data_IF_274243762926
#
_entry.id   IF_274243762926
#
_cell.length_a   1.000
_cell.length_b   1.000
_cell.length_c   1.000
_cell.angle_alpha   90.00
_cell.angle_beta   90.00
_cell.angle_gamma   90.00
#
_symmetry.space_group_name_H-M   'P 1'
#
loop_
_entity.id
_entity.type
_entity.pdbx_description
1 polymer ?
#
# COMPACT_ATOMS: atom_id res chain seq x y z
N UNK A 1 43.92 12.38 0.98
CA UNK A 1 43.20 12.03 -0.11
C UNK A 1 41.89 11.92 0.64
N UNK A 2 41.02 13.52 0.23
CA UNK A 2 39.72 13.01 0.58
C UNK A 2 39.12 11.97 -0.01
N UNK A 3 38.18 11.09 0.53
CA UNK A 3 37.30 10.25 -0.11
C UNK A 3 35.76 11.29 0.18
N UNK A 4 35.21 11.69 -0.95
CA UNK A 4 33.62 12.04 -1.42
C UNK A 4 33.13 11.17 -1.18
N UNK A 5 31.94 10.89 -0.19
CA UNK A 5 31.22 10.00 -0.19
C UNK A 5 29.90 10.75 -0.12
N UNK A 6 29.49 10.49 -1.58
CA UNK A 6 28.05 10.91 -1.89
C UNK A 6 27.10 10.76 -0.49
N UNK A 7 26.78 11.79 -0.15
CA UNK A 7 25.20 11.94 0.76
C UNK A 7 24.08 11.75 0.19
N UNK A 8 23.82 10.44 0.02
CA UNK A 8 22.43 9.83 -0.25
C UNK A 8 21.63 11.19 0.47
N UNK A 9 21.05 11.97 -0.43
CA UNK A 9 20.51 13.39 0.26
C UNK A 9 19.03 12.39 -0.22
N UNK A 10 18.50 11.84 0.68
CA UNK A 10 17.23 11.61 0.67
C UNK A 10 16.25 13.10 0.86
N UNK A 11 15.94 13.61 -0.39
CA UNK A 11 15.37 14.94 -0.35
C UNK A 11 13.73 14.61 -0.09
N UNK A 12 13.76 14.78 1.90
CA UNK A 12 12.59 14.64 2.73
C UNK A 12 12.22 15.83 2.38
N UNK A 13 11.53 16.51 1.13
CA UNK A 13 10.75 17.61 1.42
C UNK A 13 9.18 16.98 2.35
N UNK A 14 9.67 18.33 3.47
CA UNK A 14 8.15 17.85 3.77
C UNK A 14 6.72 18.75 3.52
N UNK A 15 6.38 17.39 3.08
CA UNK A 15 4.64 17.69 2.40
C UNK A 15 3.71 16.60 3.11
N UNK A 16 4.64 16.06 4.55
CA UNK A 16 4.16 15.00 5.02
C UNK A 16 3.07 14.49 5.76
N UNK A 17 1.92 15.26 5.30
CA UNK A 17 0.48 15.09 6.05
C UNK A 17 -0.33 14.01 5.00
N UNK A 18 0.17 13.41 3.99
CA UNK A 18 -0.75 12.82 3.19
C UNK A 18 -0.05 11.47 2.73
N UNK A 19 0.89 11.30 2.78
CA UNK A 19 1.81 9.55 2.56
C UNK A 19 1.54 9.21 4.06
N UNK A 20 1.13 7.85 3.65
CA UNK A 20 1.48 7.11 4.98
C UNK A 20 2.02 5.99 4.44
N UNK A 21 3.33 5.75 4.65
CA UNK A 21 4.15 4.34 4.29
C UNK A 21 3.82 3.06 5.14
N UNK A 22 4.15 2.17 4.31
CA UNK A 22 3.62 0.74 4.30
C UNK A 22 4.23 0.34 6.04
N UNK A 23 4.02 -0.43 6.91
CA UNK A 23 4.24 -1.12 8.08
C UNK A 23 5.10 -1.86 8.20
N UNK A 24 5.44 -2.43 6.90
CA UNK A 24 6.07 -3.43 6.25
C UNK A 24 6.32 -3.42 4.79
N UNK A 25 7.70 -3.99 5.10
CA UNK A 25 8.27 -4.24 3.15
C UNK A 25 8.23 -6.07 3.00
N UNK A 26 8.44 -6.00 1.82
CA UNK A 26 7.93 -7.32 1.03
C UNK A 26 9.45 -7.67 0.98
N UNK A 27 9.82 -8.90 0.47
CA UNK A 27 11.11 -9.58 0.76
C UNK A 27 11.49 -10.40 -0.70
N UNK A 28 11.05 -9.94 -1.76
CA UNK A 28 10.65 -10.30 -3.13
C UNK A 28 11.93 -10.12 -4.13
N UNK A 29 12.50 -9.55 -3.59
CA UNK A 29 13.83 -8.81 -4.86
C UNK A 29 13.60 -7.85 -5.59
N UNK A 30 12.28 -7.04 -5.42
CA UNK A 30 12.23 -6.05 -6.34
C UNK A 30 12.82 -4.63 -5.44
N UNK A 31 13.27 -3.87 -6.13
CA UNK A 31 14.18 -2.71 -6.21
C UNK A 31 13.32 -1.42 -5.49
N UNK A 32 12.00 -2.15 -5.10
CA UNK A 32 11.39 -1.10 -4.08
C UNK A 32 10.25 -2.17 -3.82
N UNK A 33 10.28 -2.60 -2.90
CA UNK A 33 9.99 -3.91 -1.84
C UNK A 33 8.51 -3.16 -1.10
N UNK A 34 7.41 -2.44 -1.87
CA UNK A 34 6.27 -2.07 -1.30
C UNK A 34 5.34 -1.37 -2.83
N UNK A 35 4.15 -1.55 -2.64
CA UNK A 35 3.08 -0.90 -3.80
C UNK A 35 2.68 0.63 -2.97
N UNK A 36 1.89 1.24 -4.37
CA UNK A 36 1.48 2.59 -3.77
C UNK A 36 0.35 3.14 -4.04
N UNK A 37 -0.81 3.02 -3.21
CA UNK A 37 -1.93 3.37 -3.36
C UNK A 37 -2.35 4.87 -3.43
N UNK A 38 -2.59 5.48 -4.70
CA UNK A 38 -3.00 6.70 -4.50
C UNK A 38 -4.27 6.70 -4.41
N UNK A 39 -4.82 7.82 -3.56
CA UNK A 39 -6.57 7.58 -3.30
C UNK A 39 -6.47 9.16 -3.37
N UNK A 40 -8.29 9.27 -3.65
CA UNK A 40 -9.10 10.66 -3.73
C UNK A 40 -9.61 11.14 -2.41
N UNK A 41 -9.03 9.84 -1.43
CA UNK A 41 -9.42 9.63 -0.04
C UNK A 41 -8.63 11.07 0.38
N UNK A 42 -9.10 12.32 1.15
CA UNK A 42 -8.57 13.23 2.07
C UNK A 42 -8.26 12.88 3.38
N UNK A 43 -8.55 11.90 4.07
CA UNK A 43 -8.51 11.65 5.09
C UNK A 43 -8.06 10.24 5.34
N UNK A 44 -7.15 9.98 6.36
CA UNK A 44 -6.63 8.63 6.04
C UNK A 44 -7.62 8.03 7.32
N UNK A 45 -8.49 9.13 8.06
CA UNK A 45 -9.49 8.33 8.76
C UNK A 45 -10.60 7.21 8.43
N UNK A 46 -10.61 7.59 6.54
CA UNK A 46 -11.61 6.94 5.88
C UNK A 46 -11.56 5.54 5.80
N UNK A 47 -10.33 5.02 5.91
CA UNK A 47 -9.69 3.64 6.23
C UNK A 47 -9.65 3.11 7.48
N UNK A 48 -10.23 3.75 8.70
CA UNK A 48 -10.27 3.07 10.19
C UNK A 48 -10.71 2.03 10.13
N UNK A 49 -11.89 2.65 9.37
CA UNK A 49 -13.37 1.08 9.41
C UNK A 49 -13.19 -0.41 9.49
N UNK A 50 -13.48 -1.09 9.96
CA UNK A 50 -12.99 -2.95 9.73
C UNK A 50 -12.94 -3.37 8.39
N UNK A 51 -11.89 -4.01 8.10
CA UNK A 51 -12.33 -4.53 7.03
C UNK A 51 -13.25 -6.07 7.27
N UNK A 52 -14.04 -6.02 6.77
CA UNK A 52 -15.32 -7.14 6.69
C UNK A 52 -15.28 -7.82 8.06
N UNK A 53 -15.42 -8.69 8.58
CA UNK A 53 -15.95 -9.46 9.93
C UNK A 53 -14.30 -9.54 10.69
N UNK A 54 -13.44 -9.18 9.87
CA UNK A 54 -11.65 -9.29 10.56
C UNK A 54 -11.74 -7.69 12.34
N UNK A 55 -10.76 -8.41 13.13
CA UNK A 55 -10.21 -7.14 14.07
C UNK A 55 -9.65 -6.17 13.44
N UNK A 56 -9.13 -6.46 11.98
CA UNK A 56 -7.97 -5.41 11.12
C UNK A 56 -8.83 -4.11 10.74
N UNK A 57 -8.26 -2.70 10.79
CA UNK A 57 -8.72 -1.48 9.83
C UNK A 57 -8.31 -1.85 8.16
N UNK A 58 -9.05 -0.96 7.82
CA UNK A 58 -8.26 -1.04 5.96
C UNK A 58 -7.08 -0.41 5.95
N UNK A 59 -6.86 0.44 6.47
CA UNK A 59 -5.64 0.84 6.58
C UNK A 59 -4.36 -0.01 7.13
N UNK A 60 -4.65 -1.02 8.15
CA UNK A 60 -3.74 -2.11 8.83
C UNK A 60 -3.11 -2.96 7.73
N UNK A 61 -4.29 -3.69 7.02
CA UNK A 61 -4.48 -3.99 6.30
C UNK A 61 -3.80 -4.45 4.74
N UNK A 62 -4.20 -2.95 4.24
CA UNK A 62 -3.36 -2.47 2.84
C UNK A 62 -1.53 -2.18 3.91
N UNK A 63 -1.46 -1.74 4.83
CA UNK A 63 0.13 -1.59 4.63
C UNK A 63 1.13 -2.46 5.56
N UNK A 64 0.16 -3.35 5.92
CA UNK A 64 0.64 -4.34 7.14
C UNK A 64 0.87 -5.75 6.23
N UNK A 65 -0.44 -6.13 5.49
CA UNK A 65 -0.09 -7.68 4.54
C UNK A 65 0.03 -7.49 3.64
N UNK A 66 -0.04 -5.95 2.77
CA UNK A 66 -0.07 -6.12 1.35
C UNK A 66 0.99 -4.81 1.04
N UNK A 67 1.57 -4.83 1.99
CA UNK A 67 3.05 -3.71 1.92
C UNK A 67 2.85 -2.30 1.34
N UNK A 68 1.65 -1.87 1.33
CA UNK A 68 1.02 -0.76 0.51
C UNK A 68 1.56 0.64 1.49
N UNK A 69 1.99 1.74 0.98
CA UNK A 69 1.97 3.16 1.20
C UNK A 69 0.88 3.78 0.52
N UNK A 70 -0.22 4.54 1.38
CA UNK A 70 -0.93 5.08 1.14
C UNK A 70 -0.94 6.30 1.10
N UNK A 71 -1.37 7.08 -0.19
CA UNK A 71 -1.37 8.30 -0.87
C UNK A 71 -2.43 9.39 -0.89
N UNK A 72 -2.85 9.91 -0.12
CA UNK A 72 -3.99 10.72 -0.07
C UNK A 72 -4.11 12.07 -1.24
N UNK A 73 -5.27 12.44 -1.33
CA UNK A 73 -5.48 13.44 -2.27
C UNK A 73 -4.95 13.65 -3.71
N UNK A 74 -4.89 12.13 -4.18
CA UNK A 74 -4.62 12.14 -5.35
C UNK A 74 -5.94 12.36 -6.00
N UNK A 75 -5.41 12.52 -7.51
CA UNK A 75 -6.80 13.17 -8.58
C UNK A 75 -7.28 12.09 -8.91
N UNK A 76 -6.85 10.76 -8.98
CA UNK A 76 -7.76 9.38 -9.45
C UNK A 76 -7.09 8.22 -8.23
N UNK A 77 -8.01 7.26 -8.09
CA UNK A 77 -7.51 6.18 -7.37
C UNK A 77 -6.92 5.18 -8.28
N UNK A 78 -5.59 4.70 -7.48
CA UNK A 78 -4.37 4.19 -8.88
C UNK A 78 -3.63 3.10 -7.96
N UNK A 79 -3.55 2.14 -7.93
CA UNK A 79 -2.51 0.89 -7.44
C UNK A 79 -1.10 1.36 -8.44
N UNK A 80 0.05 1.56 -8.04
CA UNK A 80 1.70 1.32 -8.48
C UNK A 80 1.92 -0.19 -7.69
N UNK A 81 1.89 -1.39 -8.99
CA UNK A 81 2.59 -2.50 -8.48
C UNK A 81 4.41 -2.24 -7.88
N UNK A 82 4.69 -3.17 -7.17
CA UNK A 82 6.45 -3.47 -6.85
C UNK A 82 7.26 -3.24 -8.29
N UNK A 83 6.56 -3.91 -9.48
CA UNK A 83 7.59 -3.42 -10.64
C UNK A 83 7.14 -2.54 -11.29
N UNK A 84 5.86 -1.29 -10.79
CA UNK A 84 6.00 -0.29 -11.71
C UNK A 84 4.73 -0.06 -12.67
N UNK A 85 4.15 -1.46 -12.42
CA UNK A 85 2.49 -0.78 -13.17
C UNK A 85 1.70 -0.28 -12.45
N UNK A 86 1.00 0.29 -13.48
CA UNK A 86 -0.28 0.79 -12.48
C UNK A 86 -1.98 0.44 -12.97
N UNK A 87 -2.95 0.73 -12.09
CA UNK A 87 -4.02 -0.18 -12.23
C UNK A 87 -4.17 0.60 -11.72
N UNK A 88 -5.93 1.49 -12.71
CA UNK A 88 -6.62 2.44 -12.37
C UNK A 88 -7.31 1.83 -11.66
N UNK A 89 -7.99 1.94 -10.57
CA UNK A 89 -9.36 1.24 -9.82
C UNK A 89 -10.41 2.14 -10.02
N UNK A 90 -12.01 1.06 -10.06
CA UNK A 90 -13.18 2.14 -10.01
C UNK A 90 -13.89 1.88 -9.01
N UNK A 91 -13.17 1.90 -7.88
CA UNK A 91 -13.76 1.87 -6.41
C UNK A 91 -13.44 3.64 -5.85
N UNK A 92 -14.43 3.89 -5.47
CA UNK A 92 -14.19 5.21 -4.60
C UNK A 92 -14.06 5.30 -3.01
N UNK A 93 -15.33 4.07 -2.66
CA UNK A 93 -15.44 4.18 -1.02
C UNK A 93 -14.40 3.38 -0.62
N UNK A 94 -13.78 3.64 0.86
CA UNK A 94 -12.19 2.85 1.03
C UNK A 94 -12.66 1.25 1.20
N UNK A 95 -13.40 0.68 1.20
CA UNK A 95 -13.87 -0.39 2.03
C UNK A 95 -13.72 -1.17 0.10
N UNK A 96 -14.35 -0.59 -0.84
CA UNK A 96 -14.59 -1.01 -2.54
C UNK A 96 -13.07 -1.47 -3.07
N UNK A 97 -12.61 0.20 -2.95
CA UNK A 97 -10.85 0.50 -2.84
C UNK A 97 -9.77 -0.38 -2.55
N UNK A 98 -10.36 -1.07 -1.17
CA UNK A 98 -9.39 -2.07 -0.73
C UNK A 98 -9.88 -3.56 -1.00
N UNK A 99 -10.78 -3.99 -0.97
CA UNK A 99 -11.67 -5.24 -2.21
C UNK A 99 -10.56 -5.26 -3.36
N UNK A 100 -11.02 -3.93 -4.18
CA UNK A 100 -10.51 -3.97 -5.97
C UNK A 100 -8.85 -4.30 -5.65
N UNK A 101 -8.20 -3.31 -4.42
CA UNK A 101 -6.92 -3.49 -4.30
C UNK A 101 -6.11 -5.00 -3.88
N UNK A 102 -6.88 -5.97 -3.60
CA UNK A 102 -6.79 -7.09 -3.11
C UNK A 102 -6.71 -7.76 -3.96
N UNK A 103 -7.87 -8.27 -4.58
CA UNK A 103 -8.30 -8.66 -6.11
C UNK A 103 -6.96 -8.51 -6.88
N UNK A 104 -6.99 -7.38 -7.32
CA UNK A 104 -5.60 -6.67 -8.44
C UNK A 104 -4.46 -7.50 -7.83
N UNK A 105 -4.47 -7.31 -6.59
CA UNK A 105 -3.03 -8.05 -5.89
C UNK A 105 -2.75 -9.66 -5.77
N UNK A 106 -4.29 -10.39 -5.45
CA UNK A 106 -4.48 -11.44 -5.44
C UNK A 106 -4.25 -12.30 -6.46
N UNK A 107 -4.44 -11.83 -8.12
CA UNK A 107 -4.08 -11.79 -9.46
C UNK A 107 -2.64 -12.12 -9.65
N UNK A 108 -2.18 -11.44 -8.60
CA UNK A 108 -0.09 -11.71 -8.86
C UNK A 108 0.42 -12.65 -8.31
N UNK A 109 1.87 -13.33 -8.86
CA UNK A 109 2.27 -14.32 -8.26
C UNK A 109 2.63 -14.47 -6.95
N UNK A 110 3.11 -13.20 -6.25
CA UNK A 110 3.43 -13.00 -5.29
C UNK A 110 2.54 -12.28 -4.17
N UNK A 111 1.76 -11.53 -4.40
CA UNK A 111 0.12 -11.34 -4.40
C UNK A 111 -0.24 -12.21 -3.44
N UNK A 112 -0.59 -13.31 -4.72
CA UNK A 112 -1.53 -14.38 -3.99
C UNK A 112 -1.04 -15.25 -3.23
N UNK A 113 0.53 -15.13 -2.49
CA UNK A 113 0.31 -15.95 -1.52
C UNK A 113 0.34 -14.76 -0.44
N UNK A 114 0.39 -13.64 -1.00
CA UNK A 114 0.00 -12.77 0.42
C UNK A 114 -1.07 -12.52 0.94
N UNK A 115 -2.24 -13.11 -0.13
CA UNK A 115 -3.64 -13.26 -0.33
C UNK A 115 -3.91 -14.41 1.05
N UNK A 116 -2.89 -15.48 0.35
CA UNK A 116 -3.11 -16.90 1.72
C UNK A 116 -3.29 -16.47 2.88
N UNK A 117 -1.80 -15.91 3.32
CA UNK A 117 -1.27 -15.61 4.38
C UNK A 117 -2.12 -15.04 5.19
N UNK A 118 -3.08 -13.59 4.64
CA UNK A 118 -3.78 -12.99 5.17
C UNK A 118 -5.41 -13.93 5.64
N UNK A 119 -5.85 -14.48 4.80
CA UNK A 119 -6.88 -15.38 5.14
C UNK A 119 -6.84 -16.25 6.14
N UNK A 120 -5.74 -16.90 5.73
CA UNK A 120 -5.06 -17.92 7.48
C UNK A 120 -5.36 -16.74 8.96
N UNK A 121 -4.45 -16.03 8.50
CA UNK A 121 -4.62 -15.16 9.61
C UNK A 121 -5.43 -14.26 10.05
N UNK A 122 -7.49 -14.40 9.97
CA UNK A 122 -8.52 -13.66 9.93
C UNK A 122 -9.54 -15.12 10.38
N UNK A 123 -8.80 -16.73 10.21
CA UNK A 123 -9.66 -17.66 10.27
C UNK A 123 -8.78 -18.24 11.66
N UNK A 124 -7.74 -17.98 12.01
CA UNK A 124 -7.35 -17.99 13.51
C UNK A 124 -7.81 -17.53 14.68
#
# INVERSE_FOLDING_TARGET
MLIFIPSLSFSQSDHQNNIFPPLKFADYGFNKNYRVLKTTQTDINDFNQKYLNTGYTLDYVLRSFFYISIHLSSSENTLISMDGTNFKLKSYKPIDITKEVITLIGGMSSGFREVQKFNKSIDD
#
